data_IF_252019714570
#
_entry.id   IF_252019714570
#
_cell.length_a   1.000
_cell.length_b   1.000
_cell.length_c   1.000
_cell.angle_alpha   90.00
_cell.angle_beta   90.00
_cell.angle_gamma   90.00
#
_symmetry.space_group_name_H-M   'P 1'
#
loop_
_entity.id
_entity.type
_entity.pdbx_description
1 polymer ?
#
# COMPACT_ATOMS: atom_id res chain seq x y z
N UNK A 1 14.11 -35.71 9.64
CA UNK A 1 13.70 -34.40 8.43
C UNK A 1 12.35 -34.36 7.99
N UNK A 2 11.04 -32.89 8.66
CA UNK A 2 9.90 -33.05 8.83
C UNK A 2 9.68 -32.51 7.17
N UNK A 3 8.98 -32.93 6.27
CA UNK A 3 8.16 -32.17 5.17
C UNK A 3 7.88 -30.94 5.47
N UNK A 4 8.27 -29.84 5.13
CA UNK A 4 7.77 -28.73 5.44
C UNK A 4 6.41 -28.90 4.13
N UNK A 5 5.00 -28.40 4.82
CA UNK A 5 3.59 -28.76 3.88
C UNK A 5 4.00 -27.33 2.82
N UNK A 6 4.16 -27.68 1.53
CA UNK A 6 3.58 -26.56 0.14
C UNK A 6 2.99 -26.04 0.68
N UNK A 7 3.11 -25.12 0.90
CA UNK A 7 2.01 -23.40 0.97
C UNK A 7 1.84 -23.57 -0.07
N UNK A 8 0.38 -23.09 -0.52
CA UNK A 8 -0.21 -23.02 -1.45
C UNK A 8 -0.18 -21.89 -2.10
N UNK A 9 0.59 -21.76 -3.47
CA UNK A 9 1.34 -20.89 -3.82
C UNK A 9 -0.17 -19.69 -3.91
N UNK A 10 0.08 -18.61 -2.95
CA UNK A 10 -1.34 -17.49 -3.23
C UNK A 10 -0.94 -17.02 -4.24
N UNK A 11 -2.12 -16.86 -5.26
CA UNK A 11 -2.13 -16.05 -6.34
C UNK A 11 -2.01 -14.99 -6.63
N UNK A 12 -0.89 -14.23 -7.07
CA UNK A 12 -0.28 -12.83 -7.24
C UNK A 12 -1.39 -12.06 -7.32
N UNK A 13 -1.26 -10.87 -6.67
CA UNK A 13 -2.02 -9.68 -6.85
C UNK A 13 -3.30 -9.39 -7.94
N UNK A 14 -3.76 -9.85 -7.96
CA UNK A 14 -4.70 -9.56 -9.38
C UNK A 14 -5.21 -8.34 -9.79
N UNK A 15 -4.22 -7.41 -9.86
CA UNK A 15 -4.34 -5.87 -9.73
C UNK A 15 -5.36 -5.64 -11.30
N UNK A 16 -6.67 -5.12 -10.62
CA UNK A 16 -7.41 -4.25 -11.71
C UNK A 16 -7.58 -3.08 -12.12
N UNK A 17 -7.73 -2.80 -13.24
CA UNK A 17 -7.98 -1.41 -13.97
C UNK A 17 -9.27 -1.08 -13.59
N UNK A 18 -9.87 0.09 -13.19
CA UNK A 18 -10.75 0.68 -12.23
C UNK A 18 -11.67 1.19 -13.61
N UNK A 19 -10.50 2.68 -13.66
CA UNK A 19 -11.13 3.68 -15.22
C UNK A 19 -9.67 3.91 -15.41
N UNK A 20 -9.60 5.95 -16.36
CA UNK A 20 -8.90 6.40 -16.41
C UNK A 20 -9.44 7.69 -16.34
N UNK A 21 -8.52 9.01 -15.73
CA UNK A 21 -8.26 9.53 -15.50
C UNK A 21 -7.59 10.54 -15.73
N UNK A 22 -7.57 11.46 -16.94
CA UNK A 22 -6.41 12.27 -17.95
C UNK A 22 -5.74 11.09 -18.45
N UNK A 23 -4.70 11.62 -17.96
CA UNK A 23 -3.60 10.75 -18.37
C UNK A 23 -3.04 9.86 -17.35
N UNK A 24 -3.49 9.49 -16.39
CA UNK A 24 -3.55 8.01 -15.60
C UNK A 24 -4.85 7.39 -15.36
N UNK A 25 -4.86 6.30 -14.79
CA UNK A 25 -5.70 5.45 -14.51
C UNK A 25 -5.60 5.05 -13.11
N UNK A 26 -7.11 4.40 -12.32
CA UNK A 26 -7.39 4.43 -11.21
C UNK A 26 -6.89 2.92 -11.53
N UNK A 27 -6.52 2.04 -10.36
CA UNK A 27 -6.04 0.46 -10.06
C UNK A 27 -6.54 0.15 -8.84
N UNK A 28 -7.29 -0.48 -8.49
CA UNK A 28 -7.53 -1.70 -7.48
C UNK A 28 -6.23 -2.46 -7.31
N UNK A 29 -5.67 -2.73 -6.19
CA UNK A 29 -4.81 -3.33 -5.31
C UNK A 29 -6.06 -4.48 -4.41
N UNK A 30 -6.37 -6.07 -4.57
CA UNK A 30 -6.99 -6.62 -3.65
C UNK A 30 -6.59 -6.74 -2.34
N UNK A 31 -5.79 -5.60 -2.08
CA UNK A 31 -5.26 -6.10 -0.41
C UNK A 31 -6.23 -6.51 0.63
N UNK A 32 -7.75 -6.06 0.45
CA UNK A 32 -9.02 -6.61 1.34
C UNK A 32 -9.28 -7.68 1.27
N UNK A 33 -9.09 -8.32 0.35
CA UNK A 33 -9.74 -10.13 -0.14
C UNK A 33 -8.86 -10.70 0.40
N UNK A 34 -9.17 -11.79 0.74
CA UNK A 34 -8.77 -12.61 1.78
C UNK A 34 -7.47 -13.40 1.35
N UNK A 35 -7.62 -13.48 0.14
CA UNK A 35 -6.24 -13.88 -0.91
C UNK A 35 -5.41 -13.12 -1.25
N UNK A 36 -5.73 -11.86 -0.91
CA UNK A 36 -4.66 -10.00 -1.15
C UNK A 36 -3.91 -10.19 0.43
N UNK A 37 -4.60 -10.38 1.60
CA UNK A 37 -4.52 -10.43 3.17
C UNK A 37 -3.59 -11.69 2.64
N UNK A 38 -3.70 -12.76 2.59
CA UNK A 38 -2.91 -13.70 2.52
C UNK A 38 -1.76 -13.92 1.59
N UNK A 39 -1.64 -13.23 0.96
CA UNK A 39 -0.65 -13.07 -0.24
C UNK A 39 0.49 -11.76 0.46
N UNK A 40 -0.18 -10.34 1.68
CA UNK A 40 0.65 -9.59 1.83
C UNK A 40 1.14 -10.06 3.43
N UNK A 41 0.87 -11.13 4.44
CA UNK A 41 1.20 -12.18 5.26
C UNK A 41 2.37 -12.76 4.68
N UNK A 42 2.08 -13.43 3.41
CA UNK A 42 3.12 -14.10 2.93
C UNK A 42 4.94 -13.30 2.40
N UNK A 43 4.67 -12.09 2.34
CA UNK A 43 5.41 -11.43 1.93
C UNK A 43 6.42 -10.74 3.09
N UNK A 44 5.39 -10.40 4.59
CA UNK A 44 6.41 -9.67 5.79
C UNK A 44 7.59 -10.45 6.24
N UNK A 45 8.79 -9.71 6.57
CA UNK A 45 9.74 -10.55 6.78
C UNK A 45 9.93 -9.89 8.02
N UNK A 46 9.24 -9.10 8.98
CA UNK A 46 9.51 -9.08 10.18
C UNK A 46 8.15 -9.39 11.15
N UNK A 47 8.39 -8.91 12.75
CA UNK A 47 7.54 -8.85 13.35
C UNK A 47 6.14 -7.67 13.28
N UNK A 48 7.02 -6.25 13.15
CA UNK A 48 5.91 -5.71 12.76
C UNK A 48 5.25 -5.49 11.49
N UNK A 49 6.08 -6.23 10.85
CA UNK A 49 4.95 -5.96 9.67
C UNK A 49 4.39 -7.03 9.52
N UNK A 50 4.38 -8.66 10.31
CA UNK A 50 3.10 -9.41 10.63
C UNK A 50 2.18 -8.77 11.57
N UNK A 51 2.42 -8.07 12.85
CA UNK A 51 1.91 -7.21 13.44
C UNK A 51 0.59 -6.62 12.71
N UNK A 52 1.20 -5.76 11.53
CA UNK A 52 0.34 -4.60 10.66
C UNK A 52 -0.32 -5.75 9.96
N UNK A 53 0.12 -6.81 9.08
CA UNK A 53 -0.54 -7.36 8.78
C UNK A 53 -1.91 -7.99 8.48
N UNK A 54 -1.74 -8.27 10.06
CA UNK A 54 -2.46 -9.01 11.22
C UNK A 54 -4.29 -8.22 11.11
N UNK A 55 -4.28 -6.77 10.72
CA UNK A 55 -5.36 -5.57 11.14
C UNK A 55 -5.88 -5.68 10.12
N UNK A 56 -7.15 -5.45 10.26
CA UNK A 56 -8.30 -5.25 9.11
C UNK A 56 -7.67 -4.11 8.27
N UNK A 57 -8.22 -5.44 6.97
CA UNK A 57 -7.71 -4.50 5.42
C UNK A 57 -9.01 -4.18 4.54
N UNK A 58 -8.44 -2.96 3.51
CA UNK A 58 -9.72 -2.43 2.75
C UNK A 58 -8.59 -3.04 1.33
N UNK A 59 -9.27 -2.58 0.22
CA UNK A 59 -8.60 -2.41 -1.21
C UNK A 59 -8.36 -0.82 -0.96
N UNK A 60 -6.99 -0.75 -1.74
CA UNK A 60 -6.06 -0.04 -2.19
C UNK A 60 -6.48 0.68 -3.09
N UNK A 61 -6.61 2.26 -3.43
CA UNK A 61 -7.22 2.27 -4.98
C UNK A 61 -5.84 3.69 -4.90
N UNK A 62 -4.70 3.34 -5.98
CA UNK A 62 -3.76 3.92 -6.51
C UNK A 62 -3.79 4.51 -7.94
N UNK A 63 -3.32 5.65 -8.24
CA UNK A 63 -3.31 6.16 -9.42
C UNK A 63 -1.92 6.07 -10.46
N UNK A 64 -2.01 5.59 -11.30
CA UNK A 64 -0.61 5.44 -11.96
C UNK A 64 -0.67 5.96 -13.30
N UNK A 65 0.55 6.48 -13.97
CA UNK A 65 0.12 6.52 -15.22
C UNK A 65 -0.15 5.24 -16.21
N UNK A 66 -1.40 5.95 -17.68
CA UNK A 66 -1.48 4.96 -18.24
C UNK A 66 -0.76 3.81 -19.12
N UNK A 67 0.53 4.73 -19.13
CA UNK A 67 1.89 3.84 -19.70
C UNK A 67 2.28 2.47 -18.70
N UNK A 68 1.74 2.76 -17.38
CA UNK A 68 2.61 1.55 -16.66
C UNK A 68 2.18 0.39 -16.59
N UNK A 69 3.34 -0.27 -16.85
CA UNK A 69 3.16 -2.14 -16.63
C UNK A 69 3.03 -2.25 -15.36
N UNK A 70 1.54 -2.81 -15.17
CA UNK A 70 1.22 -3.57 -14.20
C UNK A 70 1.69 -4.47 -13.22
N UNK A 71 2.31 -5.45 -14.32
CA UNK A 71 3.03 -6.88 -13.65
C UNK A 71 4.59 -5.82 -13.01
N UNK A 72 4.84 -5.01 -14.01
CA UNK A 72 6.29 -4.27 -13.03
C UNK A 72 5.98 -3.47 -12.17
N UNK A 73 4.48 -3.07 -11.81
CA UNK A 73 4.20 -2.26 -10.48
C UNK A 73 3.97 -3.13 -9.73
N UNK A 74 3.33 -4.45 -9.47
CA UNK A 74 3.32 -5.33 -8.25
C UNK A 74 4.73 -5.96 -8.20
N UNK A 75 6.05 -6.10 -8.83
CA UNK A 75 6.95 -6.45 -9.01
C UNK A 75 7.66 -5.48 -7.78
N UNK A 76 7.50 -4.18 -7.81
CA UNK A 76 7.75 -2.97 -7.38
C UNK A 76 7.72 -3.20 -6.01
N UNK A 77 5.98 -3.26 -5.97
CA UNK A 77 5.26 -3.51 -4.19
C UNK A 77 5.99 -4.77 -3.34
N UNK A 78 6.19 -5.91 -4.71
CA UNK A 78 7.25 -7.16 -3.43
C UNK A 78 8.60 -6.63 -2.93
N UNK A 79 8.89 -5.85 -4.31
CA UNK A 79 10.36 -5.84 -3.79
C UNK A 79 11.26 -4.68 -3.53
N UNK A 80 10.37 -3.18 -3.22
CA UNK A 80 10.51 -2.21 -2.46
C UNK A 80 10.34 -2.13 -1.23
N UNK A 81 11.21 -2.62 -0.21
CA UNK A 81 10.11 -1.76 0.99
C UNK A 81 9.48 -1.27 1.38
N UNK A 82 9.81 0.14 1.23
CA UNK A 82 8.79 1.72 1.23
C UNK A 82 7.27 1.41 0.45
N UNK A 83 7.48 0.72 -0.64
CA UNK A 83 6.22 0.17 -0.93
C UNK A 83 5.07 -0.37 -0.49
N UNK A 84 5.83 -1.85 -0.17
CA UNK A 84 5.34 -2.77 0.74
C UNK A 84 4.81 -2.05 2.03
N UNK A 85 5.37 -1.30 2.74
CA UNK A 85 4.91 -0.21 4.01
C UNK A 85 3.74 0.48 3.85
N UNK A 86 4.09 1.33 2.68
CA UNK A 86 3.24 2.04 2.20
C UNK A 86 1.61 1.28 2.31
N UNK A 87 1.49 0.16 1.37
CA UNK A 87 0.47 -0.45 1.18
C UNK A 87 -0.31 -1.44 2.10
N UNK A 88 0.68 -1.59 3.64
CA UNK A 88 0.49 -2.17 4.73
C UNK A 88 -0.51 -0.69 5.42
N UNK A 89 0.31 0.42 5.76
CA UNK A 89 -0.22 2.08 6.01
C UNK A 89 -1.59 1.77 5.23
N UNK A 90 -1.88 2.21 3.94
CA UNK A 90 -2.88 2.46 3.25
C UNK A 90 -4.11 1.78 2.96
N UNK A 91 -3.68 0.34 3.42
CA UNK A 91 -4.76 -0.50 3.04
C UNK A 91 -5.33 -0.69 4.90
N UNK A 92 -4.85 -0.38 5.62
CA UNK A 92 -5.10 -0.61 8.00
C UNK A 92 -4.98 0.79 7.99
N UNK A 93 -4.52 1.76 8.00
CA UNK A 93 -4.34 2.83 8.12
C UNK A 93 -5.66 3.32 8.30
N UNK A 94 -6.33 4.42 9.09
CA UNK A 94 -7.42 5.28 9.09
C UNK A 94 -6.83 6.96 8.34
N UNK A 95 -8.05 6.83 7.51
CA UNK A 95 -7.72 8.34 6.84
C UNK A 95 -7.73 9.60 8.08
N UNK A 96 -6.78 10.51 7.82
CA UNK A 96 -6.06 11.55 8.63
C UNK A 96 -7.68 12.62 8.31
N UNK A 97 -7.94 13.67 9.17
CA UNK A 97 -9.32 14.62 8.90
C UNK A 97 -8.54 15.87 8.19
N UNK A 98 -6.98 15.76 8.20
CA UNK A 98 -6.59 17.24 7.11
C UNK A 98 -4.81 16.28 6.43
N UNK A 99 -4.85 16.60 5.22
CA UNK A 99 -3.77 16.32 4.13
C UNK A 99 -2.50 16.88 4.58
N UNK A 100 -1.71 16.12 4.65
CA UNK A 100 -0.20 16.97 5.06
C UNK A 100 0.13 17.94 4.14
N UNK A 101 1.47 18.76 4.94
CA UNK A 101 1.91 19.71 3.83
C UNK A 101 2.57 19.31 2.48
N UNK A 102 2.80 18.07 2.60
CA UNK A 102 3.92 17.23 1.49
C UNK A 102 2.83 17.27 0.33
N UNK A 103 1.24 17.71 0.66
CA UNK A 103 0.08 17.09 -0.86
C UNK A 103 -0.24 15.89 -0.74
N UNK A 104 0.33 15.38 0.08
CA UNK A 104 -0.23 13.83 0.41
C UNK A 104 -1.54 14.01 0.23
N UNK A 105 -2.63 13.35 -0.22
CA UNK A 105 -4.00 13.51 -0.66
C UNK A 105 -4.95 14.65 -0.92
N UNK A 106 -4.52 15.99 -1.29
CA UNK A 106 -4.89 17.39 -1.59
C UNK A 106 -5.72 17.45 -2.73
N UNK A 107 -6.50 16.65 -3.23
CA UNK A 107 -7.62 16.72 -4.93
C UNK A 107 -6.78 16.01 -5.89
N UNK A 108 -7.02 16.67 -6.76
CA UNK A 108 -7.47 15.78 -8.28
C UNK A 108 -5.92 15.60 -8.93
N UNK A 109 -4.87 16.00 -8.07
CA UNK A 109 -3.16 15.97 -8.61
C UNK A 109 -2.61 15.13 -7.46
N UNK A 110 -3.28 14.23 -6.19
CA UNK A 110 -2.57 14.23 -5.18
C UNK A 110 -2.10 12.61 -5.59
N UNK A 111 -0.53 12.03 -5.88
CA UNK A 111 0.19 11.11 -5.98
C UNK A 111 0.45 10.15 -5.15
N UNK A 112 0.64 8.93 -4.83
CA UNK A 112 -0.47 8.34 -5.74
C UNK A 112 -1.66 8.14 -5.43
N UNK A 113 -2.08 8.24 -4.13
CA UNK A 113 -3.64 8.02 -3.20
C UNK A 113 -4.17 8.83 -3.18
N UNK A 114 -5.49 9.05 -3.20
CA UNK A 114 -6.33 10.30 -3.06
C UNK A 114 -6.42 10.32 -1.26
N UNK A 115 -6.21 9.48 -0.44
CA UNK A 115 -6.98 9.58 0.94
C UNK A 115 -5.24 9.27 1.96
N UNK A 116 -4.97 10.90 2.79
CA UNK A 116 -4.07 10.55 3.46
C UNK A 116 -4.25 9.75 4.95
N UNK A 117 -3.88 8.14 4.69
CA UNK A 117 -3.82 7.11 5.46
C UNK A 117 -2.60 7.09 6.27
N UNK A 118 -2.89 6.62 7.94
CA UNK A 118 -2.15 6.72 8.81
C UNK A 118 -2.45 5.49 9.71
N UNK A 119 -1.37 4.56 10.10
CA UNK A 119 -1.82 3.87 11.16
C UNK A 119 -0.74 4.18 12.28
N UNK A 120 -1.09 4.72 13.37
CA UNK A 120 -0.36 5.33 14.73
C UNK A 120 0.49 4.35 15.06
N UNK A 121 1.95 4.58 15.42
CA UNK A 121 2.51 3.44 15.91
C UNK A 121 3.70 3.24 14.79
N UNK A 122 3.52 3.00 13.45
CA UNK A 122 4.22 2.63 12.71
C UNK A 122 4.56 3.31 11.48
N UNK A 123 5.93 3.83 11.33
CA UNK A 123 7.28 4.65 10.23
C UNK A 123 6.86 5.68 11.17
N UNK A 124 6.49 6.29 12.39
CA UNK A 124 6.78 7.16 13.12
C UNK A 124 5.48 7.84 13.31
N UNK A 125 4.35 7.15 12.30
CA UNK A 125 2.95 7.67 12.15
C UNK A 125 3.22 8.39 10.76
N UNK A 126 4.07 8.06 9.77
CA UNK A 126 3.74 8.80 8.33
C UNK A 126 2.86 8.38 7.45
N UNK A 127 2.17 9.18 6.58
CA UNK A 127 0.89 8.85 6.23
C UNK A 127 1.68 8.15 4.62
N UNK A 128 1.09 7.08 4.47
CA UNK A 128 1.55 5.99 3.48
C UNK A 128 1.85 6.90 1.92
N UNK A 129 1.38 8.16 1.28
CA UNK A 129 2.12 8.94 0.30
C UNK A 129 3.56 9.17 0.72
N UNK A 130 3.19 9.69 2.06
CA UNK A 130 4.77 9.78 2.41
C UNK A 130 5.70 9.52 2.13
N UNK A 131 5.65 7.92 2.65
CA UNK A 131 6.50 6.79 2.43
C UNK A 131 6.83 6.38 1.13
N UNK A 132 5.49 6.49 0.34
CA UNK A 132 5.59 5.92 -1.18
C UNK A 132 6.81 6.98 -2.23
N UNK A 133 6.97 7.83 -1.34
CA UNK A 133 7.85 8.96 -2.53
C UNK A 133 9.04 9.27 -1.46
N UNK A 134 9.49 8.18 -0.35
CA UNK A 134 10.26 7.71 0.49
C UNK A 134 11.07 9.07 1.07
N UNK A 135 9.57 9.79 1.37
CA UNK A 135 9.45 11.07 2.36
C UNK A 135 8.90 11.26 3.63
N UNK A 136 8.56 9.84 4.28
CA UNK A 136 8.35 9.39 5.07
C UNK A 136 8.87 10.26 6.62
N UNK A 137 10.38 10.74 6.58
CA UNK A 137 10.68 11.52 7.73
C UNK A 137 10.18 13.34 7.51
N UNK A 138 9.93 13.58 6.19
CA UNK A 138 9.47 14.70 6.34
C UNK A 138 7.69 14.64 5.87
N UNK A 139 7.21 13.70 6.70
CA UNK A 139 5.50 13.75 6.93
C UNK A 139 5.40 14.79 8.01
N UNK A 140 4.37 15.92 8.27
CA UNK A 140 4.15 16.64 9.00
C UNK A 140 3.41 15.56 10.17
N UNK A 141 2.79 14.77 10.18
CA UNK A 141 2.27 13.96 10.58
C UNK A 141 3.16 12.62 11.90
N UNK A 142 4.52 13.18 11.63
CA UNK A 142 5.02 11.90 12.04
C UNK A 142 4.89 13.00 13.75
N UNK A 143 4.65 11.86 14.70
CA UNK A 143 5.28 12.33 16.40
C UNK A 143 5.95 11.53 16.35
#
# INVERSE_FOLDING_TARGET
>A
MALVPGGAVTAPMSVVVLDVVGSRQRVRLPTGTAAGRAFMQGLCINDEEVAMAALPSHNVIVLVSQSTDLCLFVAKIVRREGYFWTLLVQSRGAVHATACAQRCGGGLGAVPFKDCRMLPGYQRGACGSCIWQSHGSRCQHCT
#
